data_IF_106973421322
#
_entry.id   IF_106973421322
#
_cell.length_a   1.000
_cell.length_b   1.000
_cell.length_c   1.000
_cell.angle_alpha   90.00
_cell.angle_beta   90.00
_cell.angle_gamma   90.00
#
_symmetry.space_group_name_H-M   'P 1'
#
loop_
_entity.id
_entity.type
_entity.pdbx_description
1 polymer ?
#
# COMPACT_ATOMS: atom_id res chain seq x y z
N UNK A 1 -5.70 7.63 -16.50
CA UNK A 1 -5.19 6.87 -15.45
C UNK A 1 -6.23 6.59 -14.16
N UNK A 2 -6.90 5.57 -14.09
CA UNK A 2 -8.25 5.49 -12.84
C UNK A 2 -7.70 5.43 -11.43
N UNK A 3 -8.55 6.00 -10.82
CA UNK A 3 -8.59 6.39 -9.53
C UNK A 3 -7.45 5.11 -8.54
N UNK A 4 -6.74 5.20 -8.37
CA UNK A 4 -5.90 3.60 -7.65
C UNK A 4 -6.59 4.39 -6.60
N UNK A 5 -7.09 3.25 -5.92
CA UNK A 5 -7.77 3.13 -4.46
C UNK A 5 -6.39 3.17 -3.64
N UNK A 6 -6.26 4.03 -2.98
CA UNK A 6 -4.91 4.33 -1.95
C UNK A 6 -5.72 3.93 -0.42
N UNK A 7 -5.57 3.22 -0.09
CA UNK A 7 -6.00 2.38 1.50
C UNK A 7 -4.51 3.08 2.63
N UNK A 8 -4.61 4.02 3.82
CA UNK A 8 -3.79 4.03 5.07
C UNK A 8 -4.01 2.62 5.64
N UNK A 9 -2.93 1.75 6.50
CA UNK A 9 -2.85 0.86 6.79
C UNK A 9 -1.20 0.83 8.09
N UNK A 10 -1.72 0.72 9.43
CA UNK A 10 -0.71 1.02 10.13
C UNK A 10 0.82 2.26 9.78
N UNK A 11 0.33 3.03 8.87
CA UNK A 11 1.30 4.25 8.75
C UNK A 11 1.66 4.69 7.79
N UNK A 12 1.24 3.34 6.70
CA UNK A 12 2.02 3.36 5.68
C UNK A 12 0.64 3.83 4.88
N UNK A 13 0.57 3.87 3.39
CA UNK A 13 -0.19 3.88 2.42
C UNK A 13 -0.15 2.96 1.39
N UNK A 14 -0.95 1.79 0.91
CA UNK A 14 -1.29 0.78 0.20
C UNK A 14 -1.93 1.86 -1.63
N UNK A 15 -1.72 1.55 -1.98
CA UNK A 15 -1.90 1.71 -3.52
C UNK A 15 -1.94 0.76 -4.61
N UNK A 16 -3.54 -0.03 -4.43
CA UNK A 16 -3.45 -1.05 -5.39
C UNK A 16 -4.20 -1.13 -6.53
N UNK A 17 -3.89 -1.71 -7.81
CA UNK A 17 -4.24 -1.95 -8.56
C UNK A 17 -4.15 -2.95 -9.53
N UNK A 18 -5.36 -3.82 -10.38
CA UNK A 18 -4.78 -4.53 -10.75
C UNK A 18 -4.32 -4.29 -12.57
N UNK A 19 -3.49 -5.15 -13.00
CA UNK A 19 -3.12 -5.16 -14.30
C UNK A 19 -3.26 -6.56 -15.59
N UNK A 20 -4.35 -6.49 -16.45
CA UNK A 20 -3.95 -7.90 -17.54
C UNK A 20 -2.88 -7.72 -17.55
N UNK A 21 -2.38 -8.92 -17.85
CA UNK A 21 -1.59 -9.73 -17.88
C UNK A 21 -1.69 -10.72 -19.37
N UNK A 22 -2.91 -11.41 -19.51
CA UNK A 22 -3.03 -12.17 -20.36
C UNK A 22 -4.77 -12.23 -20.99
N UNK A 23 -5.18 -11.96 -22.00
CA UNK A 23 -6.74 -12.24 -21.97
C UNK A 23 -7.87 -12.68 -21.11
N UNK A 24 -8.49 -11.81 -20.28
CA UNK A 24 -9.29 -12.55 -19.00
C UNK A 24 -8.47 -12.62 -18.06
N UNK A 25 -7.27 -12.48 -17.51
CA UNK A 25 -6.24 -12.97 -16.91
C UNK A 25 -5.63 -11.49 -16.09
N UNK A 26 -5.82 -11.22 -14.43
CA UNK A 26 -5.47 -10.04 -13.86
C UNK A 26 -4.36 -10.64 -13.19
N UNK A 27 -3.40 -9.78 -12.64
CA UNK A 27 -2.63 -9.74 -11.57
C UNK A 27 -2.30 -8.56 -10.73
N UNK A 28 -3.16 -8.83 -9.73
CA UNK A 28 -2.93 -7.35 -8.45
C UNK A 28 -1.47 -7.56 -8.10
N UNK A 29 -1.28 -5.37 -8.25
CA UNK A 29 0.25 -4.79 -7.65
C UNK A 29 -0.62 -3.99 -6.79
N UNK A 30 0.22 -4.20 -5.57
CA UNK A 30 0.14 -3.11 -4.60
C UNK A 30 1.35 -2.25 -3.96
N UNK A 31 1.75 -0.93 -4.65
CA UNK A 31 2.66 -0.19 -3.68
C UNK A 31 2.47 0.33 -2.49
N UNK A 32 3.31 -0.05 -1.83
CA UNK A 32 3.65 0.50 -0.37
C UNK A 32 4.85 1.91 -0.16
N UNK A 33 3.98 2.62 0.31
CA UNK A 33 4.69 3.92 0.58
C UNK A 33 4.51 4.49 1.78
N UNK A 34 5.00 5.38 2.74
CA UNK A 34 5.26 5.83 3.79
C UNK A 34 4.68 7.33 3.32
N UNK A 35 4.53 7.85 2.86
CA UNK A 35 3.60 9.00 2.41
C UNK A 35 2.24 8.71 1.16
N UNK A 36 1.24 9.40 1.63
CA UNK A 36 0.24 9.58 0.49
C UNK A 36 0.99 10.11 -0.66
N UNK A 37 0.44 9.41 -1.79
CA UNK A 37 0.49 9.36 -3.01
C UNK A 37 -0.34 10.80 -3.55
N UNK A 38 0.64 11.76 -3.85
CA UNK A 38 -0.26 12.88 -4.42
C UNK A 38 -0.13 13.22 -5.66
N UNK A 39 -1.01 13.71 -6.42
CA UNK A 39 -1.35 13.54 -7.88
C UNK A 39 -0.07 14.18 -8.36
N UNK A 40 1.39 14.92 -8.05
CA UNK A 40 1.84 15.52 -8.78
C UNK A 40 3.87 15.29 -8.13
N UNK A 41 3.28 14.24 -7.23
CA UNK A 41 4.74 14.22 -6.66
C UNK A 41 5.29 12.63 -6.96
N UNK A 42 6.50 12.15 -6.98
CA UNK A 42 6.98 10.90 -7.47
C UNK A 42 6.41 10.38 -5.68
N UNK A 43 6.07 9.22 -5.97
CA UNK A 43 5.41 8.37 -4.99
C UNK A 43 7.10 7.53 -4.58
N UNK A 44 7.14 7.67 -3.47
CA UNK A 44 8.27 7.06 -2.66
C UNK A 44 7.93 5.58 -2.39
N UNK A 45 7.61 4.92 -3.06
CA UNK A 45 7.54 3.73 -3.51
C UNK A 45 8.60 2.92 -2.06
N UNK A 46 8.77 2.16 -1.08
CA UNK A 46 8.96 1.56 -0.14
C UNK A 46 9.22 0.16 -0.51
N UNK A 47 7.93 -0.22 -1.01
CA UNK A 47 7.90 -1.91 -1.24
C UNK A 47 6.53 -2.03 -2.33
N UNK A 48 7.17 -3.04 -3.11
CA UNK A 48 6.07 -3.27 -4.40
C UNK A 48 5.59 -5.42 -4.09
N UNK A 49 4.41 -4.78 -4.23
CA UNK A 49 4.10 -6.48 -3.45
C UNK A 49 3.74 -7.06 -4.82
N UNK A 50 3.09 -8.39 -5.15
CA UNK A 50 2.49 -8.89 -6.40
C UNK A 50 1.05 -9.85 -5.32
N UNK A 51 -0.02 -9.87 -6.72
CA UNK A 51 -0.89 -10.84 -5.94
C UNK A 51 -0.17 -12.48 -6.29
N UNK A 52 -0.03 -13.27 -5.29
CA UNK A 52 -0.07 -14.53 -4.96
C UNK A 52 0.18 -15.55 -6.51
N UNK A 53 -0.62 -15.52 -7.24
CA UNK A 53 -1.56 -15.82 -8.62
C UNK A 53 -2.01 -14.89 -9.80
N UNK A 54 -2.74 -15.09 -10.57
CA UNK A 54 -3.41 -14.73 -11.49
C UNK A 54 -5.04 -14.57 -11.71
N UNK A 55 -5.35 -13.95 -11.74
CA UNK A 55 -7.29 -14.50 -11.00
C UNK A 55 -7.96 -13.47 -12.45
N UNK A 56 -9.31 -14.60 -12.61
CA UNK A 56 -10.11 -13.65 -13.78
C UNK A 56 -10.96 -12.76 -13.52
N UNK A 57 -11.14 -12.57 -12.34
CA UNK A 57 -11.73 -11.10 -11.90
C UNK A 57 -10.55 -10.22 -11.38
N UNK A 58 -10.32 -8.63 -11.62
CA UNK A 58 -10.22 -7.53 -10.90
C UNK A 58 -10.33 -7.55 -10.05
N UNK A 59 -11.55 -7.45 -9.68
CA UNK A 59 -10.94 -6.98 -8.34
C UNK A 59 -10.85 -8.30 -7.19
N UNK A 60 -10.89 -9.17 -7.30
CA UNK A 60 -10.19 -10.27 -6.97
C UNK A 60 -8.77 -10.22 -7.14
N UNK A 61 -8.07 -9.77 -7.96
CA UNK A 61 -7.01 -9.54 -7.97
C UNK A 61 -6.31 -8.92 -7.01
N UNK A 62 -6.89 -7.42 -7.37
CA UNK A 62 -6.48 -6.44 -6.33
C UNK A 62 -6.95 -7.01 -4.81
N UNK A 63 -7.71 -7.28 -4.39
CA UNK A 63 -7.94 -7.96 -2.64
C UNK A 63 -6.96 -9.02 -2.33
N UNK A 64 -6.90 -9.74 -3.55
CA UNK A 64 -5.20 -10.46 -3.15
C UNK A 64 -3.83 -9.69 -3.00
N UNK A 65 -3.59 -8.69 -3.77
CA UNK A 65 -2.64 -7.90 -3.38
C UNK A 65 -2.49 -7.20 -2.33
N UNK A 66 -3.88 -6.38 -2.07
CA UNK A 66 -4.36 -5.89 -0.45
C UNK A 66 -3.58 -6.85 0.55
N UNK A 67 -4.42 -8.00 0.26
CA UNK A 67 -3.60 -8.97 2.01
C UNK A 67 -2.52 -9.00 1.67
N UNK A 68 -1.84 -9.46 0.31
CA UNK A 68 -0.27 -10.00 0.51
C UNK A 68 0.03 -7.89 1.14
N UNK A 69 0.32 -7.20 0.69
CA UNK A 69 0.68 -5.80 1.01
C UNK A 69 0.40 -5.65 2.64
N UNK A 70 -0.69 -6.26 3.00
CA UNK A 70 -1.26 -6.09 4.23
C UNK A 70 -0.19 -6.55 5.60
N UNK A 71 0.12 -8.23 5.07
CA UNK A 71 1.06 -9.32 5.16
C UNK A 71 2.39 -9.05 5.38
N UNK A 72 3.04 -8.05 4.24
CA UNK A 72 4.20 -7.50 4.29
C UNK A 72 4.66 -5.89 5.49
N UNK A 73 3.34 -5.08 5.56
CA UNK A 73 3.36 -4.37 6.15
C UNK A 73 2.91 -4.62 7.89
N UNK A 74 2.63 -5.96 8.13
CA UNK A 74 2.75 -6.29 9.74
C UNK A 74 3.77 -7.30 9.53
N UNK A 75 4.72 -7.16 9.00
CA UNK A 75 6.15 -7.92 9.39
C UNK A 75 7.22 -6.69 9.23
N UNK A 76 6.74 -5.58 8.31
CA UNK A 76 7.59 -4.20 8.77
C UNK A 76 7.73 -3.66 10.25
N UNK A 77 8.26 -3.44 11.00
CA UNK A 77 8.19 -2.64 12.00
C UNK A 77 7.31 -1.51 11.60
N UNK A 78 6.40 -0.90 12.74
CA UNK A 78 5.34 -0.05 12.91
C UNK A 78 6.13 1.50 12.71
N UNK A 79 5.60 1.91 11.19
CA UNK A 79 5.98 3.04 11.21
C UNK A 79 5.03 4.31 11.68
N UNK A 80 5.09 4.17 12.89
CA UNK A 80 4.42 4.97 13.97
C UNK A 80 5.76 5.65 14.07
N UNK A 81 6.06 6.76 13.28
CA UNK A 81 6.86 7.87 13.33
C UNK A 81 5.74 8.26 15.17
N UNK A 82 6.52 8.37 15.95
CA UNK A 82 6.18 8.75 17.37
C UNK A 82 5.02 10.20 17.10
N UNK A 83 3.96 9.60 17.07
CA UNK A 83 2.85 10.39 17.28
C UNK A 83 3.36 12.16 18.15
N UNK A 84 3.72 13.24 17.40
CA UNK A 84 4.74 13.74 18.25
C UNK A 84 4.02 13.79 19.19
N UNK A 85 5.04 13.61 20.49
CA UNK A 85 4.25 13.75 21.91
C UNK A 85 4.26 15.17 22.21
N UNK A 86 3.62 15.77 22.55
CA UNK A 86 3.16 17.42 22.81
C UNK A 86 4.02 17.30 24.45
N UNK A 87 4.81 16.90 24.89
CA UNK A 87 4.89 16.48 26.18
C UNK A 87 6.46 16.60 26.39
N UNK A 88 7.51 17.47 26.21
CA UNK A 88 8.56 18.56 26.46
C UNK A 88 8.15 18.92 27.83
N UNK A 89 7.28 18.57 28.76
CA UNK A 89 7.19 19.33 29.52
C UNK A 89 8.82 19.15 29.91
N UNK A 90 9.79 20.47 29.99
CA UNK A 90 10.59 20.89 30.70
C UNK A 90 10.13 21.59 32.30
N UNK A 91 10.37 20.01 33.03
CA UNK A 91 10.51 20.87 34.68
C UNK A 91 11.88 21.15 34.96
N UNK A 92 12.05 22.69 35.09
CA UNK A 92 13.27 22.97 35.79
C UNK A 92 12.68 23.88 36.02
#
# INVERSE_FOLDING_TARGET
MEPKAVQAYKGYFITAYAREMMPKTFVGFCDISNERPSDQGAVNVLERVQSVGAYELEQRAVQAAEFQARQVIDQLKPNWDPFTAPGGLTSR
#
